data_IF_039883780655
#
_entry.id   IF_039883780655
#
_cell.length_a   1.000
_cell.length_b   1.000
_cell.length_c   1.000
_cell.angle_alpha   90.00
_cell.angle_beta   90.00
_cell.angle_gamma   90.00
#
_symmetry.space_group_name_H-M   'P 1'
#
loop_
_entity.id
_entity.type
_entity.pdbx_description
1 polymer ?
#
# COMPACT_ATOMS: atom_id res chain seq x y z
N UNK A 1 -11.56 66.15 -1.45
CA UNK A 1 -10.70 65.33 -0.44
C UNK A 1 -9.49 64.32 -0.94
N UNK A 2 -8.68 64.72 -1.58
CA UNK A 2 -7.53 65.68 -1.08
C UNK A 2 -7.00 64.79 0.20
N UNK A 3 -5.84 64.70 0.59
CA UNK A 3 -4.45 64.31 -0.47
C UNK A 3 -3.77 63.00 0.59
N UNK A 4 -3.03 61.99 -0.02
CA UNK A 4 -1.82 62.44 -0.09
C UNK A 4 -1.03 62.09 1.43
N UNK A 5 -0.03 61.22 1.52
CA UNK A 5 1.23 60.60 0.72
C UNK A 5 1.96 59.09 1.32
N UNK A 6 2.03 58.40 0.52
CA UNK A 6 3.50 58.27 -0.20
C UNK A 6 4.74 58.59 0.72
N UNK A 7 5.16 57.20 0.75
CA UNK A 7 6.66 57.25 0.41
C UNK A 7 7.43 55.91 0.64
N UNK A 8 8.27 55.58 0.22
CA UNK A 8 9.05 55.14 -0.20
C UNK A 8 9.91 53.30 -0.63
N UNK A 9 9.51 52.94 -1.55
CA UNK A 9 10.73 52.69 -2.92
C UNK A 9 11.92 51.55 -2.20
N UNK A 10 11.35 50.81 -3.02
CA UNK A 10 12.78 49.80 -3.91
C UNK A 10 13.83 49.38 -3.47
N UNK A 11 14.16 48.15 -3.84
CA UNK A 11 14.71 47.75 -4.95
C UNK A 11 14.91 46.35 -4.93
N UNK A 12 14.92 45.90 -5.85
CA UNK A 12 15.28 44.35 -7.04
C UNK A 12 16.89 43.51 -6.39
N UNK A 13 16.67 42.42 -7.38
CA UNK A 13 17.75 41.53 -7.38
C UNK A 13 18.75 41.52 -6.50
N UNK A 14 19.16 40.28 -6.28
CA UNK A 14 20.33 39.49 -7.28
C UNK A 14 20.19 37.96 -6.89
N UNK A 15 20.42 36.88 -7.66
CA UNK A 15 20.93 35.79 -7.21
C UNK A 15 22.58 35.96 -7.61
N UNK A 16 23.07 35.45 -6.69
CA UNK A 16 24.64 35.01 -7.05
C UNK A 16 25.07 33.50 -5.98
N UNK A 17 24.98 32.39 -6.44
CA UNK A 17 26.34 31.82 -5.98
C UNK A 17 27.18 31.96 -5.16
N UNK A 18 27.59 31.58 -4.48
CA UNK A 18 29.40 31.23 -3.63
C UNK A 18 28.88 29.97 -3.16
N UNK A 19 30.09 28.85 -3.28
CA UNK A 19 30.11 27.93 -2.72
C UNK A 19 32.10 28.06 -2.92
N UNK A 20 32.70 28.21 -1.93
CA UNK A 20 33.96 27.18 -1.64
C UNK A 20 34.23 26.60 0.02
N UNK A 21 33.88 25.17 0.12
CA UNK A 21 35.53 24.01 -0.30
C UNK A 21 36.37 24.95 1.02
N UNK A 22 36.86 24.34 1.92
CA UNK A 22 38.02 23.74 2.83
C UNK A 22 38.81 25.08 3.38
N UNK A 23 38.66 24.55 4.70
CA UNK A 23 40.47 24.67 5.57
C UNK A 23 39.90 24.29 7.10
N UNK A 24 40.84 23.36 7.86
CA UNK A 24 41.48 23.33 8.50
C UNK A 24 41.64 24.18 10.04
N UNK A 25 40.94 23.78 11.16
CA UNK A 25 41.55 23.32 12.42
C UNK A 25 41.70 24.55 13.68
N UNK A 26 41.49 24.13 14.85
CA UNK A 26 42.33 24.51 16.12
C UNK A 26 41.96 25.75 16.30
N UNK A 27 40.89 26.06 17.33
CA UNK A 27 41.10 26.93 18.58
C UNK A 27 40.43 25.72 19.79
N UNK A 28 40.82 25.74 20.84
CA UNK A 28 40.91 25.06 22.03
C UNK A 28 40.61 26.22 23.28
N UNK A 29 39.40 26.74 23.48
CA UNK A 29 39.52 27.32 24.94
C UNK A 29 37.85 27.38 25.55
N UNK A 30 37.83 27.06 26.69
CA UNK A 30 36.45 27.31 27.51
C UNK A 30 36.47 28.69 27.94
N UNK A 31 35.60 29.76 28.06
CA UNK A 31 34.57 30.30 28.74
C UNK A 31 33.52 29.82 29.10
N UNK A 32 32.65 30.35 29.80
CA UNK A 32 31.48 30.68 30.39
C UNK A 32 31.12 31.94 29.75
N UNK A 33 30.21 32.34 28.96
CA UNK A 33 29.19 33.41 29.20
C UNK A 33 28.07 33.03 29.17
N UNK A 34 27.12 33.72 30.85
CA UNK A 34 25.90 33.34 31.34
C UNK A 34 24.95 34.46 30.04
N UNK A 35 24.33 34.31 29.51
CA UNK A 35 22.82 35.43 29.05
C UNK A 35 21.61 34.27 29.28
N UNK A 36 21.29 34.56 30.43
CA UNK A 36 19.74 34.05 30.73
C UNK A 36 18.78 35.34 29.80
N UNK A 37 18.17 35.12 28.66
CA UNK A 37 17.43 35.62 27.95
C UNK A 37 16.67 34.58 27.82
N UNK A 38 15.17 36.17 28.69
CA UNK A 38 13.75 35.34 29.21
C UNK A 38 12.74 34.72 27.91
N UNK A 39 12.92 33.83 27.50
CA UNK A 39 11.96 32.94 26.51
C UNK A 39 11.91 31.34 26.66
N UNK A 40 10.97 30.45 27.30
CA UNK A 40 10.88 29.03 27.77
C UNK A 40 11.57 28.59 26.82
N UNK A 41 13.42 27.53 27.02
CA UNK A 41 13.88 26.86 26.11
C UNK A 41 12.69 26.13 25.14
N UNK A 42 13.27 26.63 23.73
CA UNK A 42 12.55 25.93 22.95
C UNK A 42 13.22 24.44 23.15
N UNK A 43 12.11 23.21 23.55
CA UNK A 43 12.35 21.72 23.89
C UNK A 43 11.95 21.60 22.35
N UNK A 44 13.23 21.38 21.74
CA UNK A 44 12.78 20.38 20.24
C UNK A 44 12.27 18.79 20.41
N UNK A 45 11.12 18.78 20.88
CA UNK A 45 10.59 16.90 20.85
C UNK A 45 10.73 16.41 19.43
N UNK A 46 12.05 16.02 19.77
CA UNK A 46 12.11 15.12 18.36
C UNK A 46 11.49 13.50 18.73
N UNK A 47 11.15 13.60 17.55
CA UNK A 47 10.52 12.02 17.86
C UNK A 47 11.70 11.18 17.54
N UNK A 48 11.90 9.97 18.35
CA UNK A 48 12.33 9.00 18.50
C UNK A 48 12.98 8.94 17.17
N UNK A 49 14.22 8.30 17.03
CA UNK A 49 14.77 7.63 15.41
C UNK A 49 13.96 6.85 15.39
N UNK A 50 13.10 6.88 13.84
CA UNK A 50 12.42 5.24 13.99
C UNK A 50 12.87 4.81 12.73
N UNK A 51 14.27 4.07 13.24
CA UNK A 51 15.19 3.47 12.17
C UNK A 51 13.88 3.05 10.80
N UNK A 52 13.65 3.11 9.64
CA UNK A 52 13.03 2.77 8.23
C UNK A 52 13.39 1.52 8.34
N UNK A 53 12.55 0.48 8.49
CA UNK A 53 13.30 -1.28 8.05
C UNK A 53 12.67 -1.01 6.42
N UNK A 54 13.07 -2.02 5.84
CA UNK A 54 13.17 -2.27 3.91
C UNK A 54 12.03 -3.13 3.77
N UNK A 55 11.17 -3.66 4.77
CA UNK A 55 10.16 -4.50 4.69
C UNK A 55 8.91 -3.27 3.39
N UNK A 56 9.26 -4.61 2.15
CA UNK A 56 7.57 -3.90 1.36
C UNK A 56 6.59 -5.27 1.35
N UNK A 57 5.75 -4.70 1.11
CA UNK A 57 4.09 -5.47 0.98
C UNK A 57 4.10 -6.36 -0.50
N UNK A 58 4.64 -5.74 -1.44
CA UNK A 58 5.05 -6.91 -2.56
C UNK A 58 5.69 -8.12 -1.77
N UNK A 59 6.92 -7.66 -1.06
CA UNK A 59 7.33 -9.28 -0.87
C UNK A 59 7.23 -9.54 0.44
N UNK A 60 6.57 -9.20 1.23
CA UNK A 60 4.98 -9.90 2.08
C UNK A 60 4.25 -11.14 1.46
N UNK A 61 3.57 -10.60 0.55
CA UNK A 61 2.68 -11.01 -0.35
C UNK A 61 2.88 -12.32 -1.42
N UNK A 62 4.58 -11.74 -2.05
CA UNK A 62 5.13 -12.75 -2.53
C UNK A 62 5.74 -14.44 -2.00
N UNK A 63 6.02 -13.68 -0.68
CA UNK A 63 6.10 -14.87 0.20
C UNK A 63 5.72 -15.87 0.81
N UNK A 64 4.26 -15.18 0.70
CA UNK A 64 2.91 -15.36 0.99
C UNK A 64 2.68 -17.07 -0.23
N UNK A 65 2.31 -16.16 -1.22
CA UNK A 65 2.68 -16.64 -2.83
C UNK A 65 3.41 -18.37 -2.92
N UNK A 66 4.35 -18.15 -2.59
CA UNK A 66 5.60 -19.04 -2.33
C UNK A 66 5.42 -20.28 -1.42
N UNK A 67 4.82 -19.46 -0.46
CA UNK A 67 4.35 -20.60 1.09
C UNK A 67 3.24 -20.95 0.28
N UNK A 68 2.27 -21.05 -0.10
CA UNK A 68 0.83 -21.58 -0.42
C UNK A 68 1.43 -22.69 -2.23
N UNK A 69 2.11 -22.38 -2.49
CA UNK A 69 2.64 -22.54 -3.86
C UNK A 69 2.98 -24.63 -3.63
N UNK A 70 3.62 -25.17 -2.73
CA UNK A 70 3.43 -26.53 -2.43
C UNK A 70 1.99 -26.97 -2.05
N UNK A 71 1.30 -26.18 -1.81
CA UNK A 71 -0.50 -26.90 -1.21
C UNK A 71 -0.95 -26.78 -2.66
N UNK A 72 -0.95 -25.48 -3.50
CA UNK A 72 -1.12 -25.51 -5.18
C UNK A 72 -1.00 -27.19 -5.79
N UNK A 73 0.12 -27.19 -5.92
CA UNK A 73 1.20 -28.26 -6.70
C UNK A 73 0.21 -29.43 -5.68
N UNK A 74 0.20 -29.78 -5.17
CA UNK A 74 -0.62 -31.25 -4.40
C UNK A 74 -2.02 -30.94 -4.63
N UNK A 75 -2.50 -29.99 -4.52
CA UNK A 75 -4.44 -29.91 -4.90
C UNK A 75 -4.42 -30.25 -6.65
N UNK A 76 -3.52 -29.42 -7.01
CA UNK A 76 -3.90 -30.42 -8.51
C UNK A 76 -3.22 -31.79 -8.92
N UNK A 77 -2.40 -32.00 -8.41
CA UNK A 77 -2.16 -33.44 -8.53
C UNK A 77 -3.51 -34.38 -7.95
N UNK A 78 -3.93 -33.76 -7.11
CA UNK A 78 -5.60 -34.65 -6.34
C UNK A 78 -6.49 -34.52 -7.20
N UNK A 79 -6.51 -33.51 -7.85
CA UNK A 79 -8.52 -33.12 -8.33
C UNK A 79 -7.75 -33.23 -9.92
N UNK A 80 -6.88 -32.68 -10.54
CA UNK A 80 -6.31 -33.03 -11.86
C UNK A 80 -6.71 -31.13 -12.77
N UNK A 81 -7.59 -31.14 -13.97
CA UNK A 81 -7.49 -30.32 -14.71
C UNK A 81 -8.31 -28.95 -13.88
N UNK A 82 -9.47 -29.84 -13.07
CA UNK A 82 -10.23 -28.93 -12.91
C UNK A 82 -10.25 -27.71 -11.42
N UNK A 83 -9.37 -28.60 -11.03
CA UNK A 83 -8.78 -27.33 -9.81
C UNK A 83 -7.62 -26.41 -10.42
N UNK A 84 -6.90 -27.17 -11.34
CA UNK A 84 -5.81 -25.87 -12.27
C UNK A 84 -7.04 -24.65 -12.88
N UNK A 85 -8.14 -25.04 -13.63
CA UNK A 85 -9.00 -24.23 -14.16
C UNK A 85 -9.67 -23.25 -12.89
N UNK A 86 -10.46 -24.03 -12.02
CA UNK A 86 -10.86 -23.46 -10.83
C UNK A 86 -9.31 -22.17 -10.54
N UNK A 87 -8.36 -22.52 -9.95
CA UNK A 87 -7.33 -21.57 -9.52
C UNK A 87 -6.97 -20.58 -10.45
N UNK A 88 -6.86 -20.61 -12.08
CA UNK A 88 -6.43 -19.26 -12.65
C UNK A 88 -7.55 -18.92 -13.32
N UNK A 89 -8.72 -19.52 -13.15
CA UNK A 89 -10.13 -18.49 -13.25
C UNK A 89 -10.69 -17.59 -11.88
N UNK A 90 -9.98 -18.08 -10.69
CA UNK A 90 -10.45 -17.14 -9.38
C UNK A 90 -9.14 -16.28 -9.51
N UNK A 91 -8.11 -16.57 -9.77
CA UNK A 91 -6.32 -15.64 -10.09
C UNK A 91 -7.18 -14.38 -10.72
N UNK A 92 -7.67 -14.79 -12.05
CA UNK A 92 -7.52 -14.10 -13.21
C UNK A 92 -8.50 -12.88 -12.89
N UNK A 93 -10.43 -13.61 -12.51
CA UNK A 93 -11.14 -12.80 -12.29
C UNK A 93 -10.64 -11.71 -11.25
N UNK A 94 -10.22 -12.36 -10.13
CA UNK A 94 -9.75 -10.68 -9.15
C UNK A 94 -9.03 -10.15 -9.37
N UNK A 95 -8.00 -10.38 -10.02
CA UNK A 95 -7.14 -9.32 -10.73
C UNK A 95 -7.92 -8.04 -11.53
N UNK A 96 -8.66 -9.32 -12.58
CA UNK A 96 -9.72 -8.14 -13.23
C UNK A 96 -10.39 -7.21 -12.45
N UNK A 97 -11.46 -7.97 -11.60
CA UNK A 97 -11.86 -7.19 -11.01
C UNK A 97 -11.25 -5.60 -10.11
N UNK A 98 -10.61 -6.15 -9.31
CA UNK A 98 -9.71 -5.27 -9.04
C UNK A 98 -9.35 -4.38 -9.97
N UNK A 99 -8.67 -4.81 -11.32
CA UNK A 99 -8.20 -3.82 -12.66
C UNK A 99 -9.64 -2.89 -12.85
N UNK A 100 -10.59 -3.46 -13.24
CA UNK A 100 -11.97 -2.63 -13.62
C UNK A 100 -12.11 -1.41 -12.66
N UNK A 101 -12.15 -1.99 -10.96
CA UNK A 101 -12.75 -1.18 -10.25
C UNK A 101 -11.66 0.15 -10.00
N UNK A 102 -10.58 0.09 -10.00
CA UNK A 102 -9.86 0.60 -9.95
C UNK A 102 -9.73 1.73 -11.07
N UNK A 103 -10.07 1.37 -12.11
CA UNK A 103 -9.97 2.14 -13.43
C UNK A 103 -11.16 2.98 -13.44
N UNK A 104 -12.53 2.23 -12.93
CA UNK A 104 -13.67 2.88 -12.73
C UNK A 104 -13.75 3.83 -12.18
N UNK A 105 -13.19 3.91 -10.83
CA UNK A 105 -13.04 5.22 -9.52
C UNK A 105 -11.75 6.09 -9.67
N UNK A 106 -11.04 5.45 -10.85
CA UNK A 106 -10.04 7.08 -10.90
C UNK A 106 -8.68 6.67 -9.84
N UNK A 107 -8.73 5.80 -9.35
CA UNK A 107 -7.23 5.25 -8.63
C UNK A 107 -6.18 4.83 -8.82
N UNK A 108 -5.35 4.99 -8.16
CA UNK A 108 -4.13 4.12 -8.55
C UNK A 108 -4.07 2.73 -8.74
N UNK A 109 -3.57 2.25 -9.92
CA UNK A 109 -3.74 0.94 -10.38
C UNK A 109 -2.74 0.20 -9.02
N UNK A 110 -3.24 -0.73 -8.17
CA UNK A 110 -2.04 -1.34 -7.30
C UNK A 110 -2.45 -3.07 -8.12
N UNK A 111 -2.62 -3.35 -9.06
CA UNK A 111 -2.56 -4.58 -9.40
C UNK A 111 -1.38 -5.91 -8.69
N UNK A 112 -0.08 -4.75 -9.22
CA UNK A 112 1.35 -5.15 -8.95
C UNK A 112 1.73 -5.88 -7.04
N UNK A 113 1.00 -5.17 -6.39
CA UNK A 113 0.89 -6.00 -4.91
C UNK A 113 0.57 -7.47 -4.60
N UNK A 114 0.12 -7.91 -5.90
CA UNK A 114 -0.31 -9.36 -5.74
C UNK A 114 -1.23 -9.87 -4.66
N UNK A 115 -1.81 -9.06 -4.11
CA UNK A 115 -2.96 -9.05 -3.38
C UNK A 115 -4.14 -9.89 -3.89
N UNK A 116 -4.39 -9.38 -4.48
CA UNK A 116 -5.88 -9.73 -5.24
C UNK A 116 -5.48 -11.01 -6.14
N UNK A 117 -4.47 -11.13 -6.98
CA UNK A 117 -3.76 -12.78 -7.13
C UNK A 117 -4.29 -13.62 -5.61
N UNK A 118 -3.81 -13.50 -4.92
CA UNK A 118 -3.49 -14.15 -3.84
C UNK A 118 -5.28 -14.73 -3.24
N UNK A 119 -6.12 -13.68 -3.12
CA UNK A 119 -7.39 -13.41 -2.63
C UNK A 119 -8.40 -14.69 -3.58
N UNK A 120 -7.74 -14.49 -4.71
CA UNK A 120 -8.75 -15.38 -6.01
C UNK A 120 -7.96 -16.72 -5.60
N UNK A 121 -6.38 -17.31 -5.46
CA UNK A 121 -6.27 -18.53 -5.33
C UNK A 121 -6.86 -19.24 -4.00
N UNK A 122 -6.52 -18.20 -3.01
CA UNK A 122 -7.16 -18.72 -1.77
C UNK A 122 -8.68 -19.27 -1.67
N UNK A 123 -9.95 -18.52 -2.29
CA UNK A 123 -10.95 -18.46 -2.39
C UNK A 123 -10.71 -19.88 -3.53
N UNK A 124 -10.35 -19.69 -4.30
CA UNK A 124 -10.50 -20.96 -5.28
C UNK A 124 -10.02 -22.35 -4.81
N UNK A 125 -8.95 -22.26 -3.62
CA UNK A 125 -8.38 -23.85 -3.03
C UNK A 125 -9.13 -23.92 -1.36
N UNK A 126 -10.63 -22.96 -1.28
CA UNK A 126 -11.20 -22.70 0.16
C UNK A 126 -12.57 -23.34 -0.52
N UNK A 127 -12.33 -23.46 -1.60
CA UNK A 127 -13.98 -24.28 -2.43
C UNK A 127 -13.66 -25.76 -3.36
N UNK A 128 -14.57 -26.65 -3.16
CA UNK A 128 -14.70 -28.15 -4.01
C UNK A 128 -14.01 -27.55 -5.36
N UNK A 129 -12.92 -28.33 -6.00
CA UNK A 129 -12.65 -27.97 -7.50
C UNK A 129 -13.85 -28.56 -8.09
N UNK A 130 -14.77 -29.34 -8.23
CA UNK A 130 -15.68 -29.97 -8.42
C UNK A 130 -16.94 -28.98 -9.15
N UNK A 131 -16.36 -27.96 -8.29
CA UNK A 131 -17.75 -26.83 -8.79
C UNK A 131 -17.66 -26.26 -9.94
N UNK A 132 -18.24 -25.82 -10.85
CA UNK A 132 -18.34 -24.75 -12.14
C UNK A 132 -17.48 -23.21 -12.12
N UNK A 133 -16.37 -23.47 -12.68
CA UNK A 133 -15.61 -22.67 -12.67
C UNK A 133 -16.37 -21.12 -12.54
N UNK A 134 -17.12 -20.68 -13.29
CA UNK A 134 -17.87 -19.51 -13.21
C UNK A 134 -18.17 -18.91 -11.87
N UNK A 135 -18.56 -19.75 -11.10
CA UNK A 135 -19.17 -19.72 -9.46
C UNK A 135 -17.66 -18.87 -9.05
N UNK A 136 -16.52 -19.31 -9.13
CA UNK A 136 -15.17 -19.17 -8.63
C UNK A 136 -15.19 -17.84 -8.86
N UNK A 137 -15.09 -17.22 -10.74
CA UNK A 137 -15.17 -16.47 -11.25
C UNK A 137 -15.94 -15.07 -10.47
N UNK A 138 -17.22 -15.51 -10.16
CA UNK A 138 -18.14 -14.66 -9.61
C UNK A 138 -18.21 -14.46 -7.84
N UNK A 139 -17.65 -15.11 -7.05
CA UNK A 139 -16.89 -15.11 -5.74
C UNK A 139 -15.82 -14.36 -5.93
N UNK A 140 -14.72 -14.50 -6.63
CA UNK A 140 -13.53 -13.78 -6.44
C UNK A 140 -13.92 -12.19 -7.10
N UNK A 141 -14.59 -11.92 -7.75
CA UNK A 141 -15.18 -10.96 -8.10
C UNK A 141 -15.44 -9.73 -7.35
N UNK A 142 -17.16 -10.52 -6.56
CA UNK A 142 -17.54 -10.16 -4.79
C UNK A 142 -16.51 -10.24 -4.12
N UNK A 143 -15.52 -11.01 -3.59
CA UNK A 143 -14.53 -11.07 -2.60
C UNK A 143 -14.05 -9.33 -3.16
N UNK A 144 -13.38 -8.89 -4.22
CA UNK A 144 -12.80 -7.83 -4.62
C UNK A 144 -13.38 -6.82 -4.67
N UNK A 145 -14.56 -6.85 -4.86
CA UNK A 145 -15.13 -5.45 -5.22
C UNK A 145 -15.71 -5.13 -3.62
N UNK A 146 -16.47 -6.11 -3.08
CA UNK A 146 -17.40 -6.08 -1.84
C UNK A 146 -16.52 -5.60 -0.70
N UNK A 147 -15.37 -7.10 -0.44
CA UNK A 147 -14.84 -7.09 0.80
C UNK A 147 -13.52 -6.53 0.33
N UNK A 148 -12.66 -6.35 -0.65
CA UNK A 148 -11.54 -4.83 -0.82
C UNK A 148 -11.75 -3.64 -1.07
N UNK A 149 -12.55 -3.83 -1.91
CA UNK A 149 -11.95 -2.43 -2.56
C UNK A 149 -13.42 -1.03 -1.99
N UNK A 150 -14.45 -2.12 -1.60
CA UNK A 150 -15.10 -1.10 -0.64
C UNK A 150 -14.68 -0.57 0.85
N UNK A 151 -14.03 -0.76 0.94
CA UNK A 151 -13.00 -1.02 2.33
C UNK A 151 -12.32 0.15 1.96
N UNK A 152 -11.55 0.39 0.77
CA UNK A 152 -10.61 1.56 0.87
C UNK A 152 -9.19 0.59 0.01
N UNK A 153 -9.28 -0.22 0.15
CA UNK A 153 -7.98 -1.44 -0.48
C UNK A 153 -7.21 -2.25 0.30
N UNK A 154 -5.75 -2.03 -0.34
CA UNK A 154 -5.26 -3.04 1.16
C UNK A 154 -4.72 -2.20 2.46
N UNK A 155 -4.54 -2.70 3.38
CA UNK A 155 -4.59 -2.62 4.85
C UNK A 155 -6.12 -2.00 5.53
N UNK A 156 -6.62 -2.00 4.77
CA UNK A 156 -8.17 -1.47 5.79
C UNK A 156 -9.14 -2.69 5.42
N UNK A 157 -8.95 -3.51 5.51
CA UNK A 157 -9.57 -4.83 5.25
C UNK A 157 -9.91 -5.43 6.74
N UNK A 158 -11.29 -5.37 6.92
CA UNK A 158 -11.83 -5.39 8.39
C UNK A 158 -12.01 -7.32 8.46
N UNK A 159 -12.74 -7.69 7.27
CA UNK A 159 -12.50 -8.97 7.13
C UNK A 159 -11.80 -9.70 6.25
N UNK A 160 -10.92 -10.71 6.18
CA UNK A 160 -10.38 -11.98 4.86
C UNK A 160 -11.06 -11.82 3.82
N UNK A 161 -11.29 -11.10 2.49
CA UNK A 161 -11.60 -10.85 1.48
C UNK A 161 -12.06 -12.34 0.97
N UNK A 162 -11.21 -13.13 0.99
CA UNK A 162 -11.53 -14.49 0.52
C UNK A 162 -12.60 -15.51 1.39
N UNK A 163 -12.56 -15.03 3.02
CA UNK A 163 -13.18 -15.80 3.34
C UNK A 163 -14.83 -15.18 2.94
N UNK A 164 -15.09 -13.89 2.94
CA UNK A 164 -16.53 -13.44 2.61
C UNK A 164 -16.58 -13.70 1.06
N UNK A 165 -15.94 -13.86 0.23
CA UNK A 165 -16.38 -14.20 -1.04
C UNK A 165 -16.97 -16.03 -0.79
N UNK A 166 -15.82 -17.00 -0.52
CA UNK A 166 -16.77 -18.29 -0.10
C UNK A 166 -18.47 -18.40 0.84
N UNK A 167 -18.08 -17.13 1.68
CA UNK A 167 -19.48 -16.90 2.02
C UNK A 167 -20.71 -16.48 1.39
N UNK A 168 -20.12 -15.17 0.73
CA UNK A 168 -21.18 -15.34 -0.30
C UNK A 168 -21.60 -16.32 -1.72
N UNK A 169 -20.95 -16.86 -1.93
CA UNK A 169 -20.88 -18.33 -2.42
C UNK A 169 -21.72 -19.62 -2.03
N UNK A 170 -21.71 -19.47 -0.72
CA UNK A 170 -22.52 -20.74 0.05
C UNK A 170 -23.85 -20.14 0.20
N UNK A 171 -24.04 -18.66 0.62
CA UNK A 171 -25.12 -17.89 0.73
C UNK A 171 -26.15 -17.99 -0.58
N UNK A 172 -25.47 -17.76 -2.09
CA UNK A 172 -25.87 -17.75 -3.00
C UNK A 172 -26.50 -19.15 -3.87
N UNK A 173 -25.62 -20.30 -3.56
CA UNK A 173 -25.86 -21.44 -3.71
C UNK A 173 -25.26 -22.51 -2.66
N UNK A 174 -26.12 -22.94 -1.78
CA UNK A 174 -26.17 -23.66 -0.93
C UNK A 174 -25.53 -24.95 -1.30
#
# INVERSE_FOLDING_TARGET
MENNENTTLKSNDVDTSVKPTDAANTVKTADKSKSQSDAPPLLTISTSPHIRDSINIQGIMLTVIVAITPAIVHGIINFGMNAFINLAVGAISAVLAEYIWQKAMGQKVTIADGSACLTGLLLAMSISPLLPAYMVAIGSAIAIIVAKQSMGGLGFNIFNPAHIGRAALMVSWP
#
